data_IF_419580612076
#
_entry.id   IF_419580612076
#
_cell.length_a   1.000
_cell.length_b   1.000
_cell.length_c   1.000
_cell.angle_alpha   90.00
_cell.angle_beta   90.00
_cell.angle_gamma   90.00
#
_symmetry.space_group_name_H-M   'P 1'
#
loop_
_entity.id
_entity.type
_entity.pdbx_description
1 polymer ?
#
# COMPACT_ATOMS: atom_id res chain seq x y z
N UNK A 1 26.73 10.57 -15.68
CA UNK A 1 25.58 10.47 -16.52
C UNK A 1 24.30 9.87 -16.36
N UNK A 2 24.03 10.02 -14.98
CA UNK A 2 22.29 9.95 -14.66
C UNK A 2 21.17 10.98 -15.35
N UNK A 3 21.99 12.33 -15.20
CA UNK A 3 21.59 13.90 -15.37
C UNK A 3 20.53 13.67 -17.03
N UNK A 4 21.07 13.35 -17.65
CA UNK A 4 21.20 13.41 -18.75
C UNK A 4 20.11 12.49 -19.70
N UNK A 5 20.24 11.13 -18.91
CA UNK A 5 18.86 10.28 -18.92
C UNK A 5 17.28 10.91 -18.73
N UNK A 6 17.56 11.41 -17.20
CA UNK A 6 16.38 11.70 -16.75
C UNK A 6 16.04 13.22 -17.26
N UNK A 7 16.78 13.66 -18.04
CA UNK A 7 16.08 15.05 -18.77
C UNK A 7 15.49 14.68 -20.41
N UNK A 8 16.49 13.38 -21.10
CA UNK A 8 15.53 13.28 -21.67
C UNK A 8 14.50 12.31 -21.98
N UNK A 9 14.02 11.68 -20.65
CA UNK A 9 13.14 10.96 -20.31
C UNK A 9 12.17 12.26 -20.26
N UNK A 10 12.21 12.91 -19.41
CA UNK A 10 10.79 14.05 -19.22
C UNK A 10 10.57 14.65 -20.31
N UNK A 11 11.61 14.62 -21.18
CA UNK A 11 12.13 16.11 -22.54
C UNK A 11 10.96 15.65 -23.69
N UNK A 12 11.35 14.27 -23.89
CA UNK A 12 11.00 13.40 -25.18
C UNK A 12 9.55 12.50 -24.69
N UNK A 13 9.34 12.27 -23.72
CA UNK A 13 8.27 11.28 -23.13
C UNK A 13 7.07 11.63 -22.57
N UNK A 14 6.33 12.68 -23.87
CA UNK A 14 5.23 13.68 -23.69
C UNK A 14 3.68 12.43 -23.36
N UNK A 15 4.01 11.60 -23.44
CA UNK A 15 2.78 10.20 -23.34
C UNK A 15 3.47 9.28 -22.07
N UNK A 16 3.76 9.93 -21.48
CA UNK A 16 4.22 9.05 -20.12
C UNK A 16 3.61 9.32 -19.09
N UNK A 17 2.74 8.05 -18.78
CA UNK A 17 1.20 8.04 -17.85
C UNK A 17 2.13 7.02 -16.63
N UNK A 18 3.15 6.21 -17.21
CA UNK A 18 3.35 5.40 -16.24
C UNK A 18 5.16 5.26 -15.83
N UNK A 19 5.49 5.28 -14.82
CA UNK A 19 6.92 5.30 -14.81
C UNK A 19 7.23 3.99 -13.52
N UNK A 20 8.08 3.22 -14.21
CA UNK A 20 8.27 2.25 -12.93
C UNK A 20 9.57 1.51 -12.87
N UNK A 21 10.20 2.02 -11.69
CA UNK A 21 11.74 1.62 -11.28
C UNK A 21 12.02 1.34 -9.66
N UNK A 22 13.29 0.50 -10.13
CA UNK A 22 13.56 0.48 -8.42
C UNK A 22 13.65 2.13 -7.63
N UNK A 23 13.65 2.20 -6.52
CA UNK A 23 14.03 2.83 -5.78
C UNK A 23 15.04 3.11 -5.45
N UNK A 24 15.70 2.68 -5.44
CA UNK A 24 17.41 2.98 -5.72
C UNK A 24 17.93 4.09 -6.65
N UNK A 25 16.91 3.78 -7.63
CA UNK A 25 16.96 5.18 -8.54
C UNK A 25 16.68 6.65 -8.22
N UNK A 26 15.40 6.59 -7.21
CA UNK A 26 14.62 7.67 -6.84
C UNK A 26 15.68 8.83 -6.38
N UNK A 27 15.35 9.84 -6.69
CA UNK A 27 16.42 10.90 -6.28
C UNK A 27 15.19 12.36 -6.30
N UNK A 28 15.86 13.45 -5.58
CA UNK A 28 15.23 14.52 -5.47
C UNK A 28 15.33 15.05 -7.22
N UNK A 29 16.30 15.10 -7.95
CA UNK A 29 16.27 15.56 -9.44
C UNK A 29 15.49 14.86 -10.35
N UNK A 30 14.82 13.03 -10.09
CA UNK A 30 13.95 12.96 -10.72
C UNK A 30 12.83 13.36 -10.52
N UNK A 31 12.30 13.40 -9.25
CA UNK A 31 11.17 13.69 -8.46
C UNK A 31 10.96 15.26 -8.97
N UNK A 32 11.74 15.94 -9.21
CA UNK A 32 11.69 17.88 -9.49
C UNK A 32 11.58 17.78 -11.03
N UNK A 33 12.17 16.84 -12.08
CA UNK A 33 11.96 16.81 -13.22
C UNK A 33 10.44 16.42 -13.45
N UNK A 34 10.33 15.51 -12.63
CA UNK A 34 8.63 14.94 -13.01
C UNK A 34 7.89 16.28 -12.91
N UNK A 35 8.35 16.52 -11.73
CA UNK A 35 7.30 18.10 -11.41
C UNK A 35 7.52 18.99 -12.68
N UNK A 36 8.34 19.49 -13.45
CA UNK A 36 8.49 20.67 -13.99
C UNK A 36 8.03 20.58 -15.31
N UNK A 37 7.85 19.82 -15.97
CA UNK A 37 7.35 19.38 -17.10
C UNK A 37 6.24 19.70 -17.48
N UNK A 38 5.48 20.26 -17.96
CA UNK A 38 3.80 20.86 -17.81
C UNK A 38 3.03 19.24 -19.19
N UNK A 39 4.14 18.78 -19.82
CA UNK A 39 3.52 18.26 -20.82
C UNK A 39 4.11 16.67 -20.35
N UNK A 40 4.30 16.40 -19.14
CA UNK A 40 4.44 15.16 -18.45
C UNK A 40 2.80 15.05 -18.23
N UNK A 41 1.94 14.06 -18.36
CA UNK A 41 0.82 13.44 -17.76
C UNK A 41 0.69 12.11 -17.13
N UNK A 42 1.83 12.22 -16.15
CA UNK A 42 2.40 11.25 -15.30
C UNK A 42 0.85 10.82 -14.24
N UNK A 43 0.39 9.54 -14.60
CA UNK A 43 -0.78 9.14 -13.57
C UNK A 43 -0.39 8.13 -12.54
N UNK A 44 0.76 7.50 -12.92
CA UNK A 44 1.38 6.26 -12.23
C UNK A 44 2.76 6.10 -11.43
N UNK A 45 3.03 6.04 -10.40
CA UNK A 45 4.38 6.41 -10.16
C UNK A 45 4.49 4.55 -9.45
N UNK A 46 5.37 3.57 -10.30
CA UNK A 46 5.52 2.78 -9.27
C UNK A 46 6.85 2.39 -8.87
N UNK A 47 7.02 1.90 -7.38
CA UNK A 47 8.65 1.60 -6.98
C UNK A 47 8.90 0.44 -6.47
N UNK A 48 9.71 -0.24 -6.98
CA UNK A 48 10.28 -1.43 -6.33
C UNK A 48 11.17 -1.29 -5.60
N UNK A 49 10.82 -1.49 -4.04
CA UNK A 49 11.80 -1.05 -2.96
C UNK A 49 12.27 -2.87 -2.31
N UNK A 50 14.17 -2.74 -2.48
CA UNK A 50 14.65 -3.88 -1.77
C UNK A 50 15.35 -3.74 -0.93
N UNK A 51 15.58 -4.35 0.35
CA UNK A 51 16.53 -4.46 1.33
C UNK A 51 18.07 -4.02 0.81
N UNK A 52 18.70 -4.90 -0.48
CA UNK A 52 20.05 -4.79 -0.33
C UNK A 52 20.35 -3.30 -1.31
N UNK A 53 19.77 -2.67 -1.03
CA UNK A 53 20.03 -1.16 -2.54
C UNK A 53 20.54 -0.39 -0.70
N UNK A 54 21.91 -0.11 -0.70
CA UNK A 54 22.57 0.38 0.04
C UNK A 54 23.67 1.71 -0.63
N UNK A 55 23.86 2.63 -0.05
CA UNK A 55 23.26 3.83 0.65
C UNK A 55 21.48 3.73 0.51
N UNK A 56 20.47 3.77 1.38
CA UNK A 56 19.05 3.87 0.43
C UNK A 56 18.96 5.14 0.35
N UNK A 57 18.08 5.66 -0.82
CA UNK A 57 18.13 6.59 -1.66
C UNK A 57 17.41 7.79 -0.29
N UNK A 58 18.08 8.83 -0.05
CA UNK A 58 17.48 9.87 0.81
C UNK A 58 16.77 10.84 -0.23
N UNK A 59 15.20 10.69 -0.58
CA UNK A 59 14.96 11.93 -1.52
C UNK A 59 14.60 12.51 -0.40
N UNK A 60 14.77 14.14 -0.64
CA UNK A 60 14.00 15.09 0.26
C UNK A 60 12.67 15.31 0.28
N UNK A 61 12.13 15.79 1.65
CA UNK A 61 10.74 16.10 1.90
C UNK A 61 9.93 17.50 0.75
N UNK A 62 11.33 18.00 0.59
CA UNK A 62 10.61 18.85 -0.30
C UNK A 62 10.69 18.52 -1.91
N UNK A 63 11.20 17.55 -2.22
CA UNK A 63 10.90 16.75 -3.77
C UNK A 63 9.62 15.92 -3.69
N UNK A 64 9.25 15.32 -2.62
CA UNK A 64 8.03 14.91 -2.39
C UNK A 64 7.08 15.98 -2.22
N UNK A 65 7.20 16.79 -1.33
CA UNK A 65 5.99 17.68 -1.15
C UNK A 65 5.92 18.68 -2.93
N UNK A 66 6.88 19.09 -4.06
CA UNK A 66 6.62 19.75 -4.98
C UNK A 66 6.12 18.43 -5.90
N UNK A 67 6.29 17.34 -5.78
CA UNK A 67 6.18 15.51 -6.50
C UNK A 67 4.60 15.43 -6.69
N UNK A 68 3.88 15.99 -5.12
CA UNK A 68 2.37 15.03 -4.53
C UNK A 68 1.81 16.91 -4.63
N UNK A 69 2.36 18.20 -4.93
CA UNK A 69 1.64 19.33 -5.10
C UNK A 69 1.37 19.55 -6.74
N UNK A 70 2.44 19.04 -7.46
CA UNK A 70 2.22 19.03 -8.94
C UNK A 70 1.36 18.16 -9.58
N UNK A 71 1.77 17.04 -8.78
CA UNK A 71 0.49 16.08 -9.34
C UNK A 71 -0.28 15.18 -8.19
N UNK A 72 -1.24 15.96 -7.73
CA UNK A 72 -2.58 15.99 -7.05
C UNK A 72 -2.94 14.14 -6.84
N UNK A 73 -3.23 14.28 -8.11
CA UNK A 73 -4.05 12.81 -8.34
C UNK A 73 -2.82 11.44 -8.67
N UNK A 74 -1.90 11.66 -8.32
CA UNK A 74 -0.71 10.60 -9.17
C UNK A 74 -1.04 9.45 -8.00
N UNK A 75 -1.32 8.49 -8.69
CA UNK A 75 -1.18 7.41 -8.17
C UNK A 75 0.44 7.00 -7.82
N UNK A 76 1.15 6.71 -6.86
CA UNK A 76 1.76 6.41 -6.09
C UNK A 76 2.15 4.49 -5.55
N UNK A 77 2.78 4.00 -6.51
CA UNK A 77 2.62 2.67 -6.05
C UNK A 77 4.24 1.62 -5.16
N UNK A 78 3.68 1.46 -4.13
CA UNK A 78 4.34 0.69 -3.42
C UNK A 78 4.91 -0.82 -3.39
N UNK A 79 5.84 -1.36 -4.25
CA UNK A 79 6.13 -2.90 -3.38
C UNK A 79 6.81 -2.71 -3.09
N UNK A 80 7.08 -3.24 -1.38
CA UNK A 80 8.34 -2.93 -0.60
C UNK A 80 8.44 -4.81 0.08
N UNK A 81 9.39 -4.94 -0.41
CA UNK A 81 10.35 -6.43 -0.12
C UNK A 81 11.48 -6.02 1.52
N UNK A 82 11.40 -4.56 1.91
CA UNK A 82 12.53 -4.30 3.13
C UNK A 82 11.65 -4.88 4.30
N UNK A 83 12.46 -5.25 5.08
CA UNK A 83 12.55 -5.83 6.49
C UNK A 83 13.16 -4.80 7.54
N UNK A 84 13.99 -3.97 7.37
CA UNK A 84 14.18 -2.83 8.53
C UNK A 84 13.47 -1.95 8.39
N UNK A 85 13.04 -1.63 9.75
CA UNK A 85 11.98 -0.64 10.09
C UNK A 85 12.24 0.88 9.74
N UNK A 86 13.30 1.38 10.18
CA UNK A 86 13.72 3.17 10.00
C UNK A 86 14.01 3.07 8.81
N UNK A 87 14.45 1.93 7.74
CA UNK A 87 14.12 2.53 6.26
C UNK A 87 12.79 2.53 5.96
N UNK A 88 11.67 1.86 6.54
CA UNK A 88 10.63 1.96 6.01
C UNK A 88 10.15 3.05 6.66
N UNK A 89 10.30 3.40 7.67
CA UNK A 89 9.38 4.43 8.11
C UNK A 89 9.62 6.37 7.32
N UNK A 90 10.76 6.03 6.37
CA UNK A 90 11.27 6.75 5.35
C UNK A 90 9.70 7.02 4.51
N UNK A 91 9.65 5.73 3.52
CA UNK A 91 8.65 5.83 2.78
C UNK A 91 7.42 6.25 3.15
N UNK A 92 7.05 5.84 4.20
CA UNK A 92 5.54 6.47 4.99
C UNK A 92 5.46 7.32 5.52
N UNK A 93 6.41 8.88 5.40
CA UNK A 93 6.57 10.01 5.94
C UNK A 93 5.18 10.68 5.25
N UNK A 94 4.73 11.79 6.12
CA UNK A 94 3.41 12.10 5.35
C UNK A 94 3.34 12.87 4.06
N UNK A 95 4.36 13.29 3.83
CA UNK A 95 4.50 13.90 2.08
C UNK A 95 4.75 13.07 0.65
N UNK A 96 5.00 11.88 1.05
CA UNK A 96 4.66 10.72 0.30
C UNK A 96 3.29 10.40 0.20
N UNK A 97 3.05 10.60 -1.01
CA UNK A 97 1.44 10.32 -1.41
C UNK A 97 1.02 9.15 -1.59
N UNK A 98 1.50 7.87 -1.12
CA UNK A 98 1.17 6.41 -1.22
C UNK A 98 -0.39 6.32 -1.73
N UNK A 99 -0.64 5.48 -2.17
CA UNK A 99 -2.11 5.44 -2.53
C UNK A 99 -2.08 3.97 -2.82
N UNK A 100 -1.49 2.74 -3.07
CA UNK A 100 -1.21 1.60 -3.39
C UNK A 100 -0.04 0.74 -2.86
N UNK A 101 -0.14 -0.15 -1.59
CA UNK A 101 0.88 -0.28 -0.56
C UNK A 101 0.76 -2.15 -0.95
N UNK A 102 2.10 -2.64 -1.17
CA UNK A 102 2.33 -4.35 -1.47
C UNK A 102 3.71 -4.59 -0.52
N UNK A 103 3.18 -5.07 0.53
CA UNK A 103 4.35 -5.87 1.63
C UNK A 103 4.36 -7.30 0.72
N UNK A 104 5.74 -7.49 0.34
CA UNK A 104 6.35 -8.55 -0.31
C UNK A 104 6.81 -9.68 0.40
N UNK A 105 7.00 -8.89 2.19
CA UNK A 105 7.85 -9.23 3.50
C UNK A 105 6.76 -8.59 4.33
N UNK A 106 6.92 -9.70 5.54
CA UNK A 106 6.03 -9.19 6.46
C UNK A 106 6.41 -7.83 7.33
N UNK A 107 5.33 -7.12 7.22
CA UNK A 107 5.65 -5.55 8.02
C UNK A 107 5.65 -6.10 9.63
N UNK A 108 6.25 -4.82 10.53
CA UNK A 108 6.00 -4.82 11.63
C UNK A 108 4.59 -4.55 11.84
N UNK A 109 4.16 -4.41 13.12
CA UNK A 109 2.85 -3.49 14.03
C UNK A 109 3.28 -2.20 13.83
N UNK A 110 4.31 -1.65 13.88
CA UNK A 110 4.76 -0.52 14.27
C UNK A 110 4.67 0.20 12.49
N UNK A 111 5.40 -0.45 12.22
CA UNK A 111 5.31 0.13 10.51
C UNK A 111 3.70 0.24 9.90
N UNK A 112 2.92 -1.20 10.46
CA UNK A 112 1.37 -0.95 10.16
C UNK A 112 0.53 0.34 10.67
N UNK A 113 0.92 0.33 11.98
CA UNK A 113 0.65 1.82 12.48
C UNK A 113 1.09 3.27 11.68
N UNK A 114 2.25 3.04 11.66
CA UNK A 114 2.35 4.49 11.17
C UNK A 114 1.84 4.36 9.86
N UNK A 115 1.55 3.25 8.66
CA UNK A 115 1.26 3.25 7.26
C UNK A 115 -0.56 4.42 7.80
N UNK A 116 -1.32 3.49 8.93
CA UNK A 116 -2.86 4.22 9.00
C UNK A 116 -2.34 5.79 9.29
N UNK A 117 -1.63 6.18 10.19
CA UNK A 117 -1.24 7.35 10.85
C UNK A 117 -0.72 8.43 9.35
N UNK A 118 -0.33 7.73 8.15
CA UNK A 118 0.89 8.76 7.53
C UNK A 118 -0.17 8.62 5.89
N UNK A 119 -0.26 7.70 5.93
CA UNK A 119 -0.47 7.31 4.39
C UNK A 119 -2.66 7.76 3.91
N UNK A 120 -2.69 9.01 3.87
CA UNK A 120 -4.41 8.91 4.37
C UNK A 120 -4.82 8.94 2.49
N UNK A 121 -4.05 8.58 1.60
CA UNK A 121 -4.41 8.15 0.24
C UNK A 121 -4.17 7.04 -0.16
N UNK A 122 -4.10 6.13 0.87
CA UNK A 122 -4.03 4.59 0.53
C UNK A 122 -5.52 4.29 0.23
N UNK A 123 -4.98 3.48 -1.04
CA UNK A 123 -6.60 3.46 -2.10
C UNK A 123 -6.44 1.58 -1.61
N UNK A 124 -5.03 0.91 -2.17
CA UNK A 124 -5.01 -0.49 -1.83
C UNK A 124 -4.26 -0.70 -1.20
N UNK A 125 -4.57 -2.16 -0.50
CA UNK A 125 -3.00 -2.93 0.86
C UNK A 125 -2.94 -3.92 0.39
N UNK A 126 -1.76 -4.90 0.26
CA UNK A 126 -2.07 -5.99 0.27
C UNK A 126 -0.97 -6.75 1.24
N UNK A 127 -0.58 -7.78 1.57
CA UNK A 127 0.08 -8.12 2.64
C UNK A 127 0.10 -9.46 2.66
N UNK A 128 1.18 -9.58 2.05
CA UNK A 128 1.24 -11.33 1.79
C UNK A 128 1.63 -12.17 2.39
N UNK A 129 2.40 -11.68 3.74
CA UNK A 129 2.39 -12.27 4.67
C UNK A 129 2.64 -11.67 6.20
N UNK A 130 2.10 -12.05 7.40
CA UNK A 130 2.25 -10.82 8.45
C UNK A 130 3.19 -11.96 9.76
N UNK A 131 3.33 -11.00 10.52
CA UNK A 131 4.32 -11.62 11.77
C UNK A 131 3.46 -12.84 12.80
N UNK A 132 3.61 -13.33 13.44
CA UNK A 132 3.15 -13.80 14.42
C UNK A 132 1.63 -13.24 15.04
N UNK A 133 0.92 -13.57 15.11
CA UNK A 133 -0.58 -13.24 16.27
C UNK A 133 -1.43 -12.45 15.16
N UNK A 134 -2.50 -11.97 15.92
CA UNK A 134 -3.52 -11.43 14.82
C UNK A 134 -2.93 -10.01 14.44
N UNK A 135 -3.73 -10.01 13.39
CA UNK A 135 -3.13 -8.28 12.49
C UNK A 135 -4.76 -7.24 13.26
N UNK A 136 -5.43 -7.79 13.78
CA UNK A 136 -6.90 -6.64 13.94
C UNK A 136 -6.54 -5.24 14.17
N UNK A 137 -5.76 -5.37 15.38
CA UNK A 137 -5.15 -3.89 15.61
C UNK A 137 -4.75 -3.37 14.52
N UNK A 138 -3.54 -3.89 13.70
CA UNK A 138 -3.32 -2.80 12.49
C UNK A 138 -3.85 -2.36 11.13
N UNK A 139 -5.13 -3.64 11.43
CA UNK A 139 -5.84 -2.96 10.24
C UNK A 139 -7.27 -1.73 10.78
N UNK A 140 -7.12 -1.93 12.17
CA UNK A 140 -8.31 -1.23 12.74
C UNK A 140 -7.82 0.24 12.61
N UNK A 141 -6.31 0.22 12.63
CA UNK A 141 -6.31 1.69 13.28
C UNK A 141 -5.90 2.18 11.12
N UNK A 142 -5.40 1.35 10.07
CA UNK A 142 -5.45 1.62 8.66
C UNK A 142 -6.87 1.85 8.67
N UNK A 143 -7.58 1.35 8.81
CA UNK A 143 -9.04 1.53 7.99
C UNK A 143 -9.72 3.25 8.95
N UNK A 144 -9.15 3.09 10.10
CA UNK A 144 -9.81 4.62 10.46
C UNK A 144 -8.82 5.80 9.70
N UNK A 145 -7.28 5.42 9.60
CA UNK A 145 -6.54 6.78 9.22
C UNK A 145 -6.60 6.77 7.73
N UNK A 146 -6.87 5.68 6.86
CA UNK A 146 -6.86 5.55 5.39
C UNK A 146 -8.36 5.49 4.77
N UNK A 147 -9.11 6.81 4.58
CA UNK A 147 -10.64 6.83 3.98
C UNK A 147 -10.82 6.92 2.95
N UNK A 148 -9.85 6.75 2.40
CA UNK A 148 -9.62 5.59 0.57
C UNK A 148 -9.73 4.87 0.13
N UNK A 149 -9.31 4.02 1.55
CA UNK A 149 -9.44 1.92 1.33
C UNK A 149 -10.01 1.76 0.61
N UNK A 150 -10.05 1.20 -0.27
CA UNK A 150 -11.78 0.42 -1.36
C UNK A 150 -10.76 -1.15 -1.70
N UNK A 151 -9.40 -1.31 -1.50
CA UNK A 151 -8.97 -2.87 -1.81
C UNK A 151 -8.17 -3.26 -0.51
N UNK A 152 -8.43 -4.44 -0.15
CA UNK A 152 -7.68 -4.92 0.80
C UNK A 152 -7.34 -6.48 0.34
N UNK A 153 -6.08 -7.38 0.81
CA UNK A 153 -5.51 -8.48 -0.20
C UNK A 153 -4.60 -8.96 1.28
N UNK A 154 -4.97 -9.86 1.70
CA UNK A 154 -4.82 -10.84 2.79
C UNK A 154 -4.18 -11.94 2.77
N UNK A 155 -2.69 -12.55 2.24
CA UNK A 155 -2.31 -13.47 2.47
C UNK A 155 -1.22 -13.93 3.47
N UNK A 156 -1.35 -15.49 4.00
CA UNK A 156 -0.37 -15.95 5.41
C UNK A 156 0.14 -14.83 6.43
N UNK A 157 -1.51 -13.94 7.06
CA UNK A 157 -1.42 -13.66 7.91
C UNK A 157 -2.30 -14.12 9.13
N UNK A 158 -2.40 -13.64 10.00
CA UNK A 158 -3.39 -13.93 11.52
C UNK A 158 -4.76 -13.25 11.38
N UNK A 159 -5.53 -13.57 11.20
CA UNK A 159 -7.01 -12.13 11.59
C UNK A 159 -7.98 -13.00 11.63
N UNK A 160 -8.92 -12.55 13.24
CA UNK A 160 -9.88 -12.89 13.65
C UNK A 160 -10.95 -12.68 13.04
N UNK A 161 -11.81 -13.72 12.85
CA UNK A 161 -13.16 -13.40 12.80
C UNK A 161 -13.95 -12.14 13.02
N UNK A 162 -13.81 -11.96 14.22
CA UNK A 162 -14.53 -10.47 14.44
C UNK A 162 -13.72 -9.43 14.15
N UNK A 163 -12.30 -9.57 14.09
CA UNK A 163 -11.27 -8.44 13.53
C UNK A 163 -11.68 -8.38 11.88
N UNK A 164 -12.01 -8.94 11.56
CA UNK A 164 -12.21 -8.67 10.24
C UNK A 164 -13.46 -8.28 9.65
N UNK A 165 -15.04 -8.86 10.71
CA UNK A 165 -16.08 -8.24 10.75
C UNK A 165 -15.89 -6.86 10.86
N UNK A 166 -15.46 -6.22 12.25
CA UNK A 166 -15.35 -4.85 12.35
C UNK A 166 -14.57 -4.07 11.36
N UNK A 167 -13.53 -4.50 10.61
CA UNK A 167 -12.62 -3.58 9.90
C UNK A 167 -13.81 -3.53 8.85
N UNK A 168 -14.49 -4.94 7.97
CA UNK A 168 -15.79 -4.23 6.68
C UNK A 168 -16.61 -3.60 7.33
N UNK A 169 -16.96 -3.28 8.94
CA UNK A 169 -17.90 -2.33 8.98
C UNK A 169 -17.95 -0.92 9.22
N UNK A 170 -16.35 -0.79 9.21
CA UNK A 170 -15.65 0.83 9.45
C UNK A 170 -16.09 0.92 7.81
N UNK A 171 -15.66 -0.02 6.83
CA UNK A 171 -15.66 0.33 5.48
C UNK A 171 -16.11 0.08 4.44
N UNK A 172 -17.29 -1.05 4.54
CA UNK A 172 -17.92 -1.33 3.70
C UNK A 172 -18.89 -0.47 2.73
N UNK A 173 -19.17 0.64 2.85
CA UNK A 173 -19.34 1.48 1.74
C UNK A 173 -19.06 2.10 1.13
N UNK A 174 -17.22 1.71 1.06
CA UNK A 174 -16.15 1.75 0.07
C UNK A 174 -15.22 1.00 -0.38
N UNK A 175 -15.35 -0.32 0.35
CA UNK A 175 -14.65 -1.38 -0.01
C UNK A 175 -14.57 -2.55 -1.37
N UNK A 176 -14.35 -2.09 -2.25
CA UNK A 176 -14.73 -2.64 -3.58
C UNK A 176 -13.63 -4.13 -3.94
N UNK A 177 -12.81 -4.29 -3.54
CA UNK A 177 -11.95 -5.36 -3.09
C UNK A 177 -11.77 -5.61 -2.10
N UNK A 178 -12.33 -7.32 -1.50
CA UNK A 178 -11.41 -8.04 0.02
C UNK A 178 -11.14 -9.41 -0.67
N UNK A 179 -10.13 -9.39 -0.54
CA UNK A 179 -9.37 -10.74 -0.84
C UNK A 179 -8.31 -11.00 0.62
N UNK A 180 -8.99 -12.56 1.07
CA UNK A 180 -8.44 -13.08 2.49
C UNK A 180 -8.17 -14.64 2.40
N UNK A 181 -7.06 -15.09 2.32
CA UNK A 181 -6.94 -16.28 2.24
C UNK A 181 -7.73 -17.67 3.62
N UNK A 182 -8.54 -18.28 3.07
CA UNK A 182 -9.45 -19.07 4.39
C UNK A 182 -8.25 -19.58 5.49
N UNK A 183 -7.37 -20.12 5.43
CA UNK A 183 -5.91 -20.41 6.00
C UNK A 183 -5.67 -19.23 7.25
N UNK A 184 -6.12 -17.67 6.35
CA UNK A 184 -5.61 -16.76 7.46
C UNK A 184 -6.46 -16.40 8.43
N UNK A 185 -8.10 -17.00 8.12
CA UNK A 185 -9.26 -16.73 9.17
C UNK A 185 -8.99 -17.57 10.28
N UNK A 186 -8.89 -16.81 11.70
CA UNK A 186 -9.29 -17.49 13.06
C UNK A 186 -10.39 -17.58 13.72
N UNK A 187 -11.27 -18.54 13.28
CA UNK A 187 -12.43 -18.73 14.71
C UNK A 187 -12.06 -18.17 15.33
N UNK A 188 -13.18 -17.46 16.25
CA UNK A 188 -13.38 -17.00 17.43
C UNK A 188 -14.70 -17.66 18.33
N UNK A 189 -14.68 -17.21 19.81
CA UNK A 189 -15.76 -17.71 20.78
C UNK A 189 -17.33 -17.32 20.28
N UNK A 190 -17.13 -15.99 18.95
CA UNK A 190 -18.12 -15.35 18.86
C UNK A 190 -18.81 -15.99 17.43
N UNK A 191 -17.30 -16.04 16.59
CA UNK A 191 -17.99 -15.83 14.74
C UNK A 191 -16.73 -17.56 14.37
N UNK A 192 -17.44 -18.24 13.95
CA UNK A 192 -16.78 -19.20 12.89
C UNK A 192 -16.40 -18.76 11.15
N UNK A 193 -15.89 -19.32 10.59
CA UNK A 193 -15.96 -19.27 9.17
C UNK A 193 -16.82 -18.70 8.05
N UNK A 194 -17.69 -19.45 8.48
CA UNK A 194 -19.10 -19.78 7.65
C UNK A 194 -20.32 -18.47 8.08
N UNK A 195 -20.27 -17.57 9.62
CA UNK A 195 -21.10 -16.98 9.81
C UNK A 195 -19.97 -15.53 9.45
N UNK A 196 -19.12 -15.20 9.40
CA UNK A 196 -17.85 -13.89 9.24
C UNK A 196 -18.62 -14.04 7.58
N UNK A 197 -18.36 -15.24 6.86
CA UNK A 197 -18.65 -14.94 5.06
C UNK A 197 -19.74 -14.40 4.96
N UNK A 198 -20.98 -14.91 5.93
CA UNK A 198 -22.13 -14.41 5.70
C UNK A 198 -22.85 -12.77 6.01
N UNK A 199 -21.99 -12.90 7.23
CA UNK A 199 -22.08 -11.02 7.67
C UNK A 199 -21.07 -10.32 6.83
N UNK A 200 -19.93 -10.48 6.55
CA UNK A 200 -19.21 -10.03 5.08
C UNK A 200 -20.17 -9.82 3.86
N UNK A 201 -20.57 -10.64 3.26
CA UNK A 201 -21.49 -10.60 2.45
C UNK A 201 -22.71 -9.86 2.43
N UNK A 202 -23.59 -9.63 3.32
CA UNK A 202 -24.66 -8.91 4.05
C UNK A 202 -23.96 -7.37 4.04
N UNK A 203 -23.00 -7.15 4.21
CA UNK A 203 -22.05 -5.78 4.64
C UNK A 203 -21.93 -5.19 3.29
N UNK A 204 -21.55 -5.99 2.79
CA UNK A 204 -20.85 -5.49 1.18
C UNK A 204 -21.81 -5.51 -0.06
N UNK A 205 -23.26 -6.10 0.46
CA UNK A 205 -24.52 -6.13 -0.56
C UNK A 205 -23.82 -7.32 -1.97
N UNK A 206 -23.15 -8.10 -1.48
CA UNK A 206 -22.33 -9.05 -2.32
C UNK A 206 -22.01 -10.56 -1.86
N UNK A 207 -21.98 -11.09 -2.83
CA UNK A 207 -21.17 -12.64 -2.02
C UNK A 207 -20.26 -12.33 -2.01
N UNK A 208 -19.81 -12.66 -0.96
CA UNK A 208 -17.72 -13.00 -0.54
C UNK A 208 -17.93 -14.28 0.46
N UNK A 209 -16.77 -14.60 -0.01
CA UNK A 209 -16.42 -15.77 0.44
C UNK A 209 -14.54 -15.95 0.73
N UNK A 210 -14.16 -16.18 1.73
CA UNK A 210 -12.34 -16.49 1.95
C UNK A 210 -11.93 -17.37 0.10
N UNK A 211 -10.87 -17.05 -0.12
CA UNK A 211 -10.18 -17.51 -1.13
C UNK A 211 -9.85 -18.91 -1.13
N UNK A 212 -10.08 -20.11 -1.04
CA UNK A 212 -9.65 -21.12 -1.12
C UNK A 212 -8.34 -21.57 -1.73
N UNK A 213 -7.03 -21.82 -0.83
CA UNK A 213 -5.85 -22.43 -1.52
C UNK A 213 -5.65 -23.74 -1.45
N UNK A 214 -5.45 -24.39 -2.15
CA UNK A 214 -5.57 -26.23 -2.55
C UNK A 214 -4.20 -26.40 -1.68
N UNK A 215 -4.18 -26.99 -0.93
CA UNK A 215 -2.53 -27.55 -0.17
C UNK A 215 -2.11 -28.77 -1.47
N UNK A 216 -1.20 -28.02 -2.27
CA UNK A 216 -0.71 -29.59 -3.24
C UNK A 216 0.50 -30.27 -2.48
#
# INVERSE_FOLDING_TARGET
QTFTGIQALVSYCQYLQELSLSYSLLSDELLLALSSEKQVQLETLRLEVHPDTKPFPRVSDKAWFTFSSHLPNINLVLLSYMTNEDDQSLLFAPYVPVTHLYFGEAPSEATMLCVGCQCPRLVELVIAAYGPGPIDRALLSIVQGCPRLSALGLGDCEITCSGLLEFVTLCAKRLRILYVWETSLIEDSELDVTKVSKNVSLLLGRTWVPEYIPLC
#
